data_IF_365310105313
#
_entry.id   IF_365310105313
#
_cell.length_a   1.000
_cell.length_b   1.000
_cell.length_c   1.000
_cell.angle_alpha   90.00
_cell.angle_beta   90.00
_cell.angle_gamma   90.00
#
_symmetry.space_group_name_H-M   'P 1'
#
loop_
_entity.id
_entity.type
_entity.pdbx_description
1 polymer ?
#
# COMPACT_ATOMS: atom_id res chain seq x y z
N UNK A 1 54.27 -12.15 -4.97
CA UNK A 1 54.48 -12.15 -6.25
C UNK A 1 53.74 -10.88 -7.29
N UNK A 2 52.62 -10.93 -6.75
CA UNK A 2 51.20 -10.08 -7.40
C UNK A 2 51.40 -8.78 -7.76
N UNK A 3 51.89 -8.68 -6.20
CA UNK A 3 52.15 -7.69 -5.53
C UNK A 3 53.53 -6.90 -5.97
N UNK A 4 54.60 -7.21 -6.07
CA UNK A 4 55.51 -6.62 -7.22
C UNK A 4 55.64 -6.62 -8.84
N UNK A 5 54.62 -7.16 -9.25
CA UNK A 5 54.20 -7.10 -10.58
C UNK A 5 53.44 -5.86 -10.84
N UNK A 6 52.98 -5.66 -10.78
CA UNK A 6 51.67 -4.45 -9.79
C UNK A 6 52.21 -2.95 -9.86
N UNK A 7 53.45 -3.48 -8.71
CA UNK A 7 53.86 -2.35 -8.75
C UNK A 7 54.71 -1.73 -9.86
N UNK A 8 55.62 -2.82 -10.76
CA UNK A 8 56.38 -2.77 -11.43
C UNK A 8 55.24 -2.15 -12.82
N UNK A 9 54.30 -2.21 -12.79
CA UNK A 9 53.13 -1.98 -14.08
C UNK A 9 53.07 -0.17 -13.86
N UNK A 10 52.52 -0.12 -12.15
CA UNK A 10 52.46 1.48 -12.22
C UNK A 10 53.43 2.50 -12.47
N UNK A 11 54.45 1.41 -12.20
CA UNK A 11 55.89 2.61 -12.59
C UNK A 11 55.84 2.94 -14.50
N UNK A 12 55.48 1.82 -15.13
CA UNK A 12 55.53 1.49 -16.30
C UNK A 12 54.37 2.43 -16.78
N UNK A 13 53.35 2.46 -16.34
CA UNK A 13 51.89 3.08 -16.87
C UNK A 13 51.98 4.88 -16.37
N UNK A 14 52.85 4.78 -15.39
CA UNK A 14 52.72 6.42 -14.91
C UNK A 14 51.65 6.91 -14.21
N UNK A 15 50.62 5.98 -13.57
CA UNK A 15 49.70 5.62 -12.69
C UNK A 15 50.18 5.89 -11.01
N UNK A 16 49.97 7.19 -9.96
CA UNK A 16 50.44 7.29 -8.97
C UNK A 16 49.78 6.57 -7.99
N UNK A 17 48.48 5.62 -8.42
CA UNK A 17 47.71 4.81 -7.62
C UNK A 17 46.66 3.92 -8.21
N UNK A 18 47.11 2.59 -7.77
CA UNK A 18 45.84 1.55 -7.98
C UNK A 18 45.53 0.81 -7.69
N UNK A 19 44.74 -0.22 -7.67
CA UNK A 19 43.76 -1.50 -6.43
C UNK A 19 44.08 -2.32 -7.33
N UNK A 20 44.00 -3.22 -6.71
CA UNK A 20 43.96 -4.98 -6.68
C UNK A 20 43.97 -6.05 -6.08
N UNK A 21 42.94 -6.68 -6.69
CA UNK A 21 42.15 -7.63 -5.88
C UNK A 21 42.91 -9.18 -5.46
N UNK A 22 43.35 -9.40 -4.43
CA UNK A 22 44.26 -10.55 -3.97
C UNK A 22 43.25 -11.70 -3.24
N UNK A 23 43.46 -12.85 -3.48
CA UNK A 23 42.90 -14.05 -2.83
C UNK A 23 43.82 -14.32 -1.81
N UNK A 24 43.90 -14.37 -0.74
CA UNK A 24 44.72 -14.91 0.46
C UNK A 24 44.13 -16.06 1.16
N UNK A 25 44.33 -16.50 1.33
CA UNK A 25 43.78 -18.53 2.05
C UNK A 25 42.32 -18.57 2.42
N UNK A 26 41.72 -18.41 1.13
CA UNK A 26 40.41 -18.53 0.47
C UNK A 26 39.38 -17.10 0.70
N UNK A 27 40.14 -16.03 0.81
CA UNK A 27 39.57 -14.61 1.28
C UNK A 27 39.74 -13.43 0.25
N UNK A 28 38.76 -12.84 -0.56
CA UNK A 28 39.37 -12.21 -1.18
C UNK A 28 39.58 -10.45 -0.42
N UNK A 29 40.59 -9.80 -0.98
CA UNK A 29 41.52 -8.81 -0.04
C UNK A 29 41.56 -7.82 -1.17
N UNK A 30 41.49 -6.68 -0.96
CA UNK A 30 41.51 -5.81 -1.96
C UNK A 30 42.83 -4.88 -1.05
N UNK A 31 43.99 -4.49 -1.99
CA UNK A 31 44.92 -3.96 -1.95
C UNK A 31 45.22 -2.23 -2.70
N UNK A 32 44.76 -1.55 -1.91
CA UNK A 32 45.75 -0.35 -3.12
C UNK A 32 46.80 0.27 -3.02
N UNK A 33 47.73 0.14 -3.64
CA UNK A 33 48.75 0.87 -3.53
C UNK A 33 49.60 1.76 -4.56
N UNK A 34 50.35 3.08 -3.81
CA UNK A 34 50.22 4.02 -4.14
C UNK A 34 52.04 3.77 -4.14
N UNK A 35 52.24 4.88 -5.26
CA UNK A 35 53.84 4.95 -5.52
C UNK A 35 54.41 6.61 -5.77
N UNK A 36 55.42 6.66 -4.97
CA UNK A 36 55.74 7.84 -5.06
C UNK A 36 57.95 8.04 -5.67
N UNK A 37 57.87 8.42 -6.81
CA UNK A 37 59.59 8.41 -7.00
C UNK A 37 60.59 9.50 -6.31
N UNK A 38 61.23 9.57 -5.63
CA UNK A 38 62.13 10.58 -5.87
C UNK A 38 63.16 11.06 -6.73
N UNK A 39 63.75 12.06 -7.18
CA UNK A 39 64.82 12.32 -8.09
C UNK A 39 65.59 13.23 -7.60
N UNK A 40 67.09 12.78 -7.73
CA UNK A 40 68.47 13.58 -7.25
C UNK A 40 68.74 13.71 -8.72
N UNK A 41 69.60 14.86 -9.31
CA UNK A 41 69.91 15.33 -10.86
C UNK A 41 69.56 14.50 -11.81
N UNK A 42 68.16 14.21 -12.32
CA UNK A 42 67.25 13.62 -13.54
C UNK A 42 67.50 12.05 -12.95
N UNK A 43 68.01 11.30 -11.84
CA UNK A 43 67.80 10.03 -11.64
C UNK A 43 66.76 9.88 -10.11
N UNK A 44 66.02 8.68 -10.70
CA UNK A 44 65.45 8.28 -9.62
C UNK A 44 66.14 7.53 -8.35
N UNK A 45 66.49 8.25 -7.10
CA UNK A 45 67.17 8.15 -6.01
C UNK A 45 66.05 6.78 -5.00
N UNK A 46 65.22 7.42 -4.89
CA UNK A 46 64.24 6.42 -3.81
C UNK A 46 63.43 6.59 -4.44
N UNK A 47 61.94 5.08 -4.30
CA UNK A 47 60.70 5.17 -3.98
C UNK A 47 60.05 4.59 -2.73
N UNK A 48 58.90 5.52 -2.37
CA UNK A 48 57.99 5.21 -1.03
C UNK A 48 56.71 4.40 -1.78
N UNK A 49 56.53 3.53 -1.47
CA UNK A 49 55.58 2.47 -1.66
C UNK A 49 54.53 2.44 -0.40
N UNK A 50 52.94 2.73 -0.37
CA UNK A 50 52.23 2.71 0.82
C UNK A 50 51.50 1.74 0.40
N UNK A 51 51.38 0.89 1.11
CA UNK A 51 50.20 -0.33 0.45
C UNK A 51 49.32 0.17 1.59
N UNK A 52 47.96 -0.32 1.28
CA UNK A 52 46.34 0.26 2.24
C UNK A 52 45.68 -1.04 1.71
N UNK A 53 45.37 -1.70 2.91
CA UNK A 53 44.44 -2.59 2.66
C UNK A 53 42.44 -2.11 2.85
N UNK A 54 42.33 -1.65 1.74
CA UNK A 54 40.75 -0.94 1.49
C UNK A 54 39.46 -2.04 1.14
N UNK A 55 39.83 -3.30 1.65
CA UNK A 55 38.84 -4.20 1.46
C UNK A 55 38.03 -3.88 2.48
N UNK A 56 37.62 -3.15 3.85
CA UNK A 56 36.27 -2.75 4.67
C UNK A 56 35.82 -1.81 3.90
N UNK A 57 36.50 -0.92 3.17
CA UNK A 57 36.04 0.64 2.58
C UNK A 57 35.62 -0.09 1.12
N UNK A 58 35.65 -1.43 0.35
CA UNK A 58 35.58 -1.64 -0.73
C UNK A 58 34.04 -2.22 -0.31
N UNK A 59 34.19 -3.19 0.54
CA UNK A 59 32.59 -4.29 0.91
C UNK A 59 31.51 -2.96 1.65
N UNK A 60 32.29 -2.02 2.36
CA UNK A 60 31.29 -0.86 2.89
C UNK A 60 30.32 -0.23 1.13
N UNK A 61 31.38 0.06 0.67
CA UNK A 61 31.04 0.92 -0.69
C UNK A 61 30.06 0.06 -1.27
N UNK A 62 30.01 -1.23 -1.36
CA UNK A 62 29.80 -2.26 -1.86
C UNK A 62 28.17 -2.13 -1.01
N UNK A 63 27.91 -2.53 0.01
CA UNK A 63 26.58 -2.37 0.65
C UNK A 63 25.91 -1.73 0.36
N UNK A 64 26.81 -0.08 0.27
CA UNK A 64 25.96 1.18 0.45
C UNK A 64 25.44 1.04 -1.02
N UNK A 65 26.06 0.74 -2.23
CA UNK A 65 25.69 0.75 -3.42
C UNK A 65 24.31 -0.37 -3.74
N UNK A 66 24.40 -1.32 -2.65
CA UNK A 66 23.45 -2.55 -2.69
C UNK A 66 22.05 -1.65 -2.18
N UNK A 67 22.05 -1.50 -0.52
CA UNK A 67 20.98 -0.41 -0.50
C UNK A 67 20.69 0.98 -0.91
N UNK A 68 21.48 1.17 -1.98
CA UNK A 68 20.96 2.66 -2.67
C UNK A 68 19.85 2.05 -3.89
N UNK A 69 20.14 0.62 -4.35
CA UNK A 69 19.37 0.21 -5.23
C UNK A 69 18.65 -0.71 -5.26
N UNK A 70 18.58 -1.67 -4.25
CA UNK A 70 17.68 -3.13 -3.60
C UNK A 70 17.01 -2.93 -2.45
N UNK A 71 15.96 -3.64 -2.30
CA UNK A 71 15.28 -4.00 -1.03
C UNK A 71 15.73 -4.94 -0.09
N UNK A 72 16.45 -4.96 1.00
CA UNK A 72 17.08 -5.85 1.91
C UNK A 72 16.06 -7.00 1.80
N UNK A 73 15.01 -7.32 1.79
CA UNK A 73 14.27 -8.68 2.37
C UNK A 73 14.35 -9.32 1.19
N UNK A 74 13.96 -8.90 0.19
CA UNK A 74 13.43 -9.54 -0.99
C UNK A 74 14.45 -9.51 -1.88
N UNK A 75 15.70 -8.54 -2.27
CA UNK A 75 16.46 -8.19 -3.39
C UNK A 75 16.03 -8.07 -4.48
N UNK A 76 14.99 -7.72 -4.75
CA UNK A 76 14.48 -6.57 -5.78
C UNK A 76 14.78 -5.29 -5.86
N UNK A 77 14.44 -4.52 -6.53
CA UNK A 77 14.55 -2.97 -6.83
C UNK A 77 13.71 -2.43 -5.41
N UNK A 78 14.83 -1.61 -4.98
CA UNK A 78 14.02 -0.57 -4.31
C UNK A 78 13.14 0.50 -4.93
N UNK A 79 11.74 1.27 -3.95
CA UNK A 79 10.90 2.27 -4.35
C UNK A 79 12.32 2.87 -5.30
N UNK A 80 13.09 3.76 -4.81
CA UNK A 80 13.71 4.77 -5.13
C UNK A 80 14.36 4.47 -6.61
N UNK A 81 14.57 3.27 -6.85
CA UNK A 81 15.97 2.56 -8.25
C UNK A 81 15.13 2.69 -9.06
N UNK A 82 13.31 2.25 -8.76
CA UNK A 82 12.56 1.80 -9.30
C UNK A 82 11.44 2.78 -10.21
N UNK A 83 11.44 4.03 -9.57
CA UNK A 83 10.93 5.49 -9.64
C UNK A 83 11.92 5.60 -11.28
N UNK A 84 13.04 5.72 -10.90
CA UNK A 84 14.49 5.85 -11.47
C UNK A 84 14.37 5.22 -13.25
N UNK A 85 13.81 4.05 -12.81
CA UNK A 85 14.07 3.37 -13.84
C UNK A 85 13.03 3.14 -15.06
N UNK A 86 11.48 3.45 -14.32
CA UNK A 86 10.31 4.05 -14.97
C UNK A 86 10.47 5.26 -15.73
N UNK A 87 11.05 6.03 -14.97
CA UNK A 87 11.28 7.69 -15.66
C UNK A 87 11.73 7.27 -16.73
N UNK A 88 12.64 6.73 -17.51
CA UNK A 88 13.48 5.71 -18.18
C UNK A 88 12.79 5.49 -19.09
N UNK A 89 12.30 4.68 -18.94
CA UNK A 89 10.72 4.10 -19.66
C UNK A 89 10.00 4.56 -20.33
N UNK A 90 9.60 5.48 -19.56
CA UNK A 90 8.49 6.47 -19.92
C UNK A 90 9.62 7.58 -21.12
N UNK A 91 10.32 7.84 -20.98
CA UNK A 91 11.45 8.59 -21.58
C UNK A 91 11.15 7.96 -23.02
N UNK A 92 11.78 7.07 -23.37
CA UNK A 92 11.80 5.84 -24.25
C UNK A 92 10.61 5.95 -25.31
N UNK A 93 9.46 5.40 -23.82
CA UNK A 93 8.03 5.01 -24.77
C UNK A 93 7.72 6.38 -25.40
N UNK A 94 7.76 7.35 -24.83
CA UNK A 94 7.65 8.65 -25.30
C UNK A 94 8.42 9.34 -26.92
N UNK A 95 9.53 8.51 -27.10
CA UNK A 95 10.52 8.47 -28.46
C UNK A 95 9.98 7.49 -29.40
N UNK A 96 9.79 6.50 -28.75
CA UNK A 96 9.27 5.09 -30.05
C UNK A 96 7.90 5.20 -30.24
N UNK A 97 6.89 5.83 -29.47
CA UNK A 97 5.30 6.27 -29.32
C UNK A 97 5.31 4.26 -29.00
N UNK A 98 5.59 3.96 -27.87
CA UNK A 98 5.43 2.92 -27.02
C UNK A 98 4.25 2.91 -25.66
N UNK A 99 4.13 2.18 -25.01
CA UNK A 99 2.98 1.98 -24.21
C UNK A 99 3.67 1.34 -22.96
N UNK A 100 3.86 2.23 -21.81
CA UNK A 100 4.43 0.98 -20.19
C UNK A 100 3.01 0.86 -19.73
N UNK A 101 3.09 -0.32 -19.53
CA UNK A 101 1.97 -1.12 -18.23
C UNK A 101 2.64 -0.68 -16.88
N UNK A 102 2.05 -0.04 -15.87
CA UNK A 102 2.81 0.02 -14.35
C UNK A 102 1.61 -0.82 -13.73
N UNK A 103 2.17 -2.27 -12.92
CA UNK A 103 1.28 -2.83 -12.25
C UNK A 103 1.50 -3.05 -10.87
N UNK A 104 0.71 -2.50 -10.19
CA UNK A 104 0.86 -2.34 -8.81
C UNK A 104 0.43 -3.98 -7.82
N UNK A 105 0.95 -5.05 -7.54
CA UNK A 105 0.31 -6.17 -7.15
C UNK A 105 0.69 -6.21 -5.34
N UNK A 106 -0.70 -6.71 -4.93
CA UNK A 106 -0.11 -6.46 -3.03
C UNK A 106 -0.72 -7.96 -2.69
N UNK A 107 -0.18 -8.69 -1.69
CA UNK A 107 -1.08 -10.01 -1.26
C UNK A 107 -1.69 -9.86 -0.23
N UNK A 108 -2.97 -10.18 -0.94
CA UNK A 108 -4.41 -10.47 0.00
C UNK A 108 -4.37 -10.91 1.46
N UNK A 109 -5.09 -10.22 2.34
CA UNK A 109 -5.21 -10.68 3.84
C UNK A 109 -3.65 -10.97 4.95
N UNK A 110 -2.71 -10.19 4.13
CA UNK A 110 -1.23 -10.43 4.57
C UNK A 110 -1.06 -10.34 6.18
N UNK A 111 -1.66 -9.37 6.67
CA UNK A 111 -2.16 -9.06 8.13
C UNK A 111 -2.14 -10.04 8.61
N UNK A 112 -2.93 -10.86 8.19
CA UNK A 112 -4.11 -12.20 8.89
C UNK A 112 -2.42 -12.84 9.15
N UNK A 113 -1.84 -13.05 8.08
CA UNK A 113 -0.43 -13.96 8.18
C UNK A 113 0.29 -13.39 9.65
N UNK A 114 0.78 -12.09 9.30
CA UNK A 114 1.62 -11.75 10.42
C UNK A 114 0.57 -11.64 11.54
N UNK A 115 -0.73 -11.69 12.24
CA UNK A 115 -0.98 -11.92 13.21
C UNK A 115 -1.18 -13.16 13.34
N UNK A 116 -1.34 -14.23 13.10
CA UNK A 116 -1.50 -15.67 12.81
C UNK A 116 -0.09 -16.51 13.38
N UNK A 117 0.41 -16.32 12.33
CA UNK A 117 1.50 -16.88 12.18
C UNK A 117 3.31 -16.31 12.75
N UNK A 118 2.66 -15.06 12.77
CA UNK A 118 4.18 -14.13 12.94
C UNK A 118 4.87 -13.04 11.90
N UNK A 119 5.78 -12.20 12.25
CA UNK A 119 6.49 -11.58 10.86
C UNK A 119 7.37 -12.26 10.69
N UNK A 120 8.34 -13.30 10.93
CA UNK A 120 9.05 -14.15 10.12
C UNK A 120 8.50 -14.84 9.20
N UNK A 121 7.30 -14.85 9.88
CA UNK A 121 6.31 -16.08 8.38
C UNK A 121 5.87 -14.91 7.41
N UNK A 122 6.10 -13.88 7.97
CA UNK A 122 5.23 -13.39 6.65
C UNK A 122 6.33 -12.49 5.65
N UNK A 123 7.51 -12.28 6.51
CA UNK A 123 8.82 -11.85 5.74
C UNK A 123 9.29 -13.18 4.76
N UNK A 124 9.44 -14.13 5.22
CA UNK A 124 9.42 -15.34 4.32
C UNK A 124 8.63 -15.82 3.27
N UNK A 125 7.34 -15.58 3.77
CA UNK A 125 6.28 -15.13 2.10
C UNK A 125 6.42 -14.42 1.45
N UNK A 126 7.03 -13.13 1.84
CA UNK A 126 7.43 -11.71 0.72
C UNK A 126 8.44 -12.48 0.06
N UNK A 127 9.51 -12.99 1.05
CA UNK A 127 10.81 -13.47 0.24
C UNK A 127 10.71 -14.50 -1.04
N UNK A 128 9.65 -15.59 -0.65
CA UNK A 128 9.29 -16.24 -1.89
C UNK A 128 8.76 -15.51 -2.74
N UNK A 129 7.43 -14.73 -2.80
CA UNK A 129 7.00 -14.43 -3.57
C UNK A 129 7.70 -13.23 -4.50
N UNK A 130 8.49 -12.25 -3.87
CA UNK A 130 9.59 -11.89 -4.82
C UNK A 130 10.26 -12.27 -5.20
N UNK A 131 11.01 -13.44 -4.86
CA UNK A 131 11.70 -14.49 -5.58
C UNK A 131 11.28 -14.64 -7.23
N UNK A 132 10.02 -15.20 -6.80
CA UNK A 132 9.32 -15.46 -8.53
C UNK A 132 8.81 -14.35 -8.68
N UNK A 133 8.96 -13.14 -8.46
CA UNK A 133 8.14 -11.76 -9.55
C UNK A 133 9.51 -11.65 -9.87
N UNK A 134 11.15 -11.91 -9.30
CA UNK A 134 12.62 -11.42 -9.85
C UNK A 134 12.80 -12.44 -11.59
N UNK A 135 11.82 -12.89 -11.46
CA UNK A 135 12.49 -13.94 -12.62
C UNK A 135 12.02 -13.38 -13.94
N UNK A 136 10.84 -12.42 -13.31
CA UNK A 136 10.56 -11.44 -14.91
C UNK A 136 11.29 -10.83 -15.42
N UNK A 137 12.45 -9.90 -14.60
CA UNK A 137 13.44 -8.87 -14.30
C UNK A 137 13.92 -8.74 -15.94
N UNK A 138 13.99 -8.17 -16.70
CA UNK A 138 15.01 -7.51 -17.58
C UNK A 138 14.92 -6.45 -18.30
N UNK A 139 15.37 -6.24 -19.76
CA UNK A 139 15.55 -5.10 -20.36
C UNK A 139 13.70 -4.64 -20.80
N UNK A 140 13.20 -4.44 -20.57
CA UNK A 140 12.11 -4.64 -20.68
C UNK A 140 10.91 -4.66 -19.42
N UNK A 141 11.27 -5.22 -18.64
CA UNK A 141 10.43 -5.31 -17.32
C UNK A 141 11.21 -5.07 -16.25
N UNK A 142 10.78 -4.45 -15.43
CA UNK A 142 11.49 -4.05 -14.09
C UNK A 142 10.42 -4.39 -13.05
N UNK A 143 10.49 -4.99 -11.85
CA UNK A 143 9.60 -5.34 -10.54
C UNK A 143 10.85 -5.00 -9.42
N UNK A 144 9.91 -4.47 -8.25
CA UNK A 144 10.22 -3.63 -6.93
C UNK A 144 9.84 -4.27 -5.64
N UNK A 145 10.21 -4.09 -4.97
CA UNK A 145 9.25 -4.52 -3.85
C UNK A 145 8.88 -2.93 -3.18
N UNK A 146 7.76 -2.86 -2.94
CA UNK A 146 7.31 -0.64 -2.59
C UNK A 146 7.19 -1.38 -1.33
N UNK A 147 6.34 -1.55 -0.59
CA UNK A 147 6.55 -1.81 1.06
C UNK A 147 5.67 -3.23 1.69
N UNK A 148 6.04 -3.87 2.53
CA UNK A 148 5.53 -5.22 3.40
C UNK A 148 4.93 -6.31 2.29
N UNK A 149 4.09 -5.90 1.82
CA UNK A 149 3.23 -7.23 0.74
C UNK A 149 3.34 -6.48 -0.19
N UNK A 150 3.60 -5.21 -0.78
CA UNK A 150 3.31 -4.44 -2.00
C UNK A 150 4.71 -4.22 -2.96
N UNK A 151 4.22 -5.13 -4.15
CA UNK A 151 5.34 -5.39 -5.41
C UNK A 151 4.86 -3.83 -6.29
N UNK A 152 5.75 -3.45 -7.22
CA UNK A 152 5.73 -2.43 -8.61
C UNK A 152 6.47 -3.29 -9.14
N UNK A 153 5.60 -3.42 -10.75
CA UNK A 153 5.97 -4.24 -11.95
C UNK A 153 6.08 -2.79 -13.13
N UNK A 154 6.64 -2.74 -13.74
CA UNK A 154 6.75 -2.00 -14.93
C UNK A 154 7.03 -2.49 -16.52
N UNK A 155 6.26 -2.44 -17.41
CA UNK A 155 6.39 -3.27 -18.58
C UNK A 155 6.43 -1.90 -19.75
N UNK A 156 7.43 -2.51 -20.25
CA UNK A 156 7.98 -1.47 -21.51
C UNK A 156 7.42 -2.15 -22.84
N UNK A 157 6.52 -1.48 -23.15
CA UNK A 157 5.94 -1.98 -24.74
C UNK A 157 5.60 -3.56 -24.79
N UNK A 158 4.20 -3.67 -23.74
CA UNK A 158 3.61 -4.63 -23.15
C UNK A 158 2.93 -6.06 -24.38
N UNK A 159 3.65 -6.74 -25.19
CA UNK A 159 3.18 -7.50 -26.15
C UNK A 159 3.91 -8.86 -25.78
N UNK A 160 2.61 -9.95 -26.35
CA UNK A 160 3.43 -11.38 -25.87
C UNK A 160 3.29 -12.32 -24.69
N UNK A 161 4.44 -12.54 -24.08
CA UNK A 161 4.88 -13.05 -23.10
C UNK A 161 5.17 -12.26 -22.07
N UNK A 162 5.07 -10.94 -22.65
CA UNK A 162 5.50 -9.65 -21.90
C UNK A 162 4.06 -9.01 -21.15
N UNK A 163 3.18 -9.52 -22.46
CA UNK A 163 1.82 -8.79 -22.05
C UNK A 163 1.15 -9.15 -20.73
N UNK A 164 0.41 -8.01 -19.80
CA UNK A 164 0.12 -7.99 -18.80
C UNK A 164 -0.71 -9.32 -18.08
N UNK A 165 -1.98 -9.58 -19.38
CA UNK A 165 -2.65 -11.01 -18.85
C UNK A 165 -1.62 -12.18 -19.35
N UNK A 166 -0.58 -12.18 -19.99
CA UNK A 166 0.17 -13.47 -19.41
C UNK A 166 1.03 -12.87 -18.29
N UNK A 167 1.71 -11.99 -17.62
CA UNK A 167 2.09 -12.14 -16.15
C UNK A 167 1.15 -12.36 -15.33
N UNK A 168 -0.23 -11.83 -15.80
CA UNK A 168 -0.86 -12.18 -14.60
C UNK A 168 -1.52 -13.28 -14.43
N UNK A 169 -1.34 -14.15 -15.53
CA UNK A 169 -2.04 -15.51 -15.62
C UNK A 169 -0.71 -16.00 -14.89
N UNK A 170 0.14 -15.70 -15.20
CA UNK A 170 1.78 -16.80 -14.22
C UNK A 170 1.76 -16.37 -12.81
N UNK A 171 1.30 -15.29 -12.21
CA UNK A 171 0.91 -14.88 -10.92
C UNK A 171 -0.16 -15.58 -10.05
N UNK A 172 -1.57 -15.54 -10.97
CA UNK A 172 -2.33 -16.77 -10.37
C UNK A 172 -2.05 -17.58 -10.50
N UNK A 173 -1.53 -18.31 -11.30
CA UNK A 173 -0.54 -19.75 -11.58
C UNK A 173 -0.13 -20.01 -10.15
N UNK A 174 1.14 -19.29 -9.92
CA UNK A 174 1.80 -19.05 -8.80
C UNK A 174 1.19 -19.00 -7.48
N UNK A 175 0.26 -18.56 -7.44
CA UNK A 175 -0.49 -18.40 -6.04
C UNK A 175 -1.36 -19.41 -6.01
N UNK A 176 -2.07 -20.30 -6.63
CA UNK A 176 -2.44 -21.19 -6.69
C UNK A 176 -1.80 -22.28 -6.30
N UNK A 177 -0.22 -22.55 -6.31
CA UNK A 177 0.55 -23.11 -5.72
C UNK A 177 0.30 -22.71 -4.10
N UNK A 178 0.90 -23.91 -3.00
CA UNK A 178 0.78 -23.35 -1.76
C UNK A 178 2.56 -22.94 -1.71
N UNK A 179 2.65 -21.92 -0.61
CA UNK A 179 4.01 -21.52 0.19
C UNK A 179 4.52 -22.45 1.33
N UNK A 180 5.17 -23.12 0.88
CA UNK A 180 5.68 -23.93 1.93
C UNK A 180 6.60 -23.06 2.71
N UNK A 181 6.29 -22.66 4.22
CA UNK A 181 7.37 -21.91 5.23
C UNK A 181 8.45 -22.56 6.02
N UNK A 182 9.31 -21.88 6.37
CA UNK A 182 10.18 -22.69 7.86
C UNK A 182 9.13 -23.09 8.91
N UNK A 183 9.29 -23.93 8.99
CA UNK A 183 8.42 -24.58 10.40
C UNK A 183 7.56 -25.51 9.96
N UNK A 184 6.97 -25.95 8.59
CA UNK A 184 6.11 -26.86 7.80
C UNK A 184 4.55 -25.92 7.99
N UNK A 185 4.66 -24.65 8.16
CA UNK A 185 3.58 -24.15 7.77
C UNK A 185 3.50 -24.00 6.08
N UNK A 186 2.16 -24.47 5.48
CA UNK A 186 1.26 -24.31 4.34
C UNK A 186 0.36 -22.94 4.23
N UNK A 187 0.70 -22.35 3.40
CA UNK A 187 -0.23 -21.05 2.94
C UNK A 187 -0.56 -20.59 2.11
N UNK A 188 -1.85 -21.16 1.65
CA UNK A 188 -2.32 -20.59 0.45
C UNK A 188 -2.73 -18.72 0.39
N UNK A 189 -2.27 -18.07 -0.67
CA UNK A 189 -2.02 -16.39 -0.93
C UNK A 189 -3.55 -16.50 -2.64
N UNK A 190 -3.58 -15.06 -1.75
CA UNK A 190 -4.46 -14.76 -3.31
C UNK A 190 -3.79 -12.94 -3.36
N UNK A 191 -3.73 -12.63 -4.86
CA UNK A 191 -3.23 -10.85 -5.16
C UNK A 191 -3.96 -10.27 -5.71
N UNK A 192 -3.97 -9.16 -5.56
CA UNK A 192 -4.91 -8.21 -6.31
C UNK A 192 -4.29 -7.50 -6.90
N UNK A 193 -4.44 -6.93 -8.44
CA UNK A 193 -3.43 -6.17 -9.01
C UNK A 193 -4.07 -5.62 -9.80
N UNK A 194 -3.42 -3.86 -9.71
CA UNK A 194 -4.14 -2.93 -10.01
C UNK A 194 -3.37 -2.09 -11.16
N UNK A 195 -3.98 -1.80 -12.35
CA UNK A 195 -2.97 -1.55 -13.94
C UNK A 195 -3.58 -0.52 -14.37
N UNK A 196 -2.18 0.52 -14.49
CA UNK A 196 -2.33 1.96 -15.10
C UNK A 196 -1.45 1.69 -16.04
N UNK A 197 -1.70 2.52 -17.03
CA UNK A 197 -0.68 2.44 -18.73
C UNK A 197 -0.70 3.86 -19.07
N UNK A 198 0.68 3.99 -19.45
CA UNK A 198 1.24 5.50 -19.96
C UNK A 198 0.90 5.43 -21.73
N UNK A 199 -0.02 6.26 -22.71
CA UNK A 199 0.45 7.78 -21.48
C UNK A 199 -1.14 8.02 -21.26
N UNK A 200 -2.42 7.21 -21.29
CA UNK A 200 -3.64 7.04 -20.94
C UNK A 200 -3.79 7.61 -19.55
N UNK A 201 -3.51 6.90 -18.35
CA UNK A 201 -3.31 6.75 -17.11
C UNK A 201 -2.63 8.42 -16.81
N UNK A 202 -1.51 8.37 -16.68
CA UNK A 202 -1.00 9.43 -16.67
C UNK A 202 0.54 9.58 -16.92
N UNK A 203 1.53 10.71 -16.96
CA UNK A 203 2.64 11.10 -17.83
C UNK A 203 3.69 10.78 -17.02
N UNK A 204 3.55 10.89 -15.79
CA UNK A 204 4.85 10.64 -14.56
C UNK A 204 4.87 9.52 -14.20
N UNK A 205 6.17 8.88 -13.65
CA UNK A 205 6.16 7.87 -13.02
C UNK A 205 5.51 7.27 -12.02
N UNK A 206 5.38 8.24 -10.64
CA UNK A 206 4.48 8.42 -9.60
C UNK A 206 3.39 8.52 -9.89
N UNK A 207 2.51 8.90 -10.70
CA UNK A 207 1.74 9.40 -11.22
C UNK A 207 0.69 8.03 -11.51
N UNK A 208 1.44 6.93 -12.59
CA UNK A 208 1.25 5.60 -13.01
C UNK A 208 1.13 4.79 -11.43
N UNK A 209 1.97 4.80 -10.82
CA UNK A 209 2.29 4.06 -9.59
C UNK A 209 0.92 4.83 -8.76
N UNK A 210 0.64 5.71 -8.61
CA UNK A 210 -0.57 5.94 -8.17
C UNK A 210 -1.85 5.31 -8.55
N UNK A 211 -2.03 5.65 -9.93
CA UNK A 211 -3.32 5.22 -10.58
C UNK A 211 -3.36 3.86 -10.12
N UNK A 212 -2.28 2.62 -10.52
CA UNK A 212 -2.13 1.54 -10.32
C UNK A 212 -2.89 1.17 -8.63
N UNK A 213 -1.61 1.75 -7.72
CA UNK A 213 -2.69 1.68 -6.52
C UNK A 213 -3.84 2.04 -6.54
N UNK A 214 -4.72 2.98 -7.23
CA UNK A 214 -5.85 3.08 -6.80
C UNK A 214 -6.71 2.34 -6.74
N UNK A 215 -7.00 1.95 -8.55
CA UNK A 215 -7.36 0.80 -8.75
C UNK A 215 -7.10 -0.63 -8.23
N UNK A 216 -5.81 -0.77 -7.66
CA UNK A 216 -5.45 -2.20 -6.95
C UNK A 216 -6.43 -2.12 -5.68
N UNK A 217 -6.56 -0.92 -4.81
CA UNK A 217 -7.17 -0.65 -3.76
C UNK A 217 -9.02 -0.78 -4.18
N UNK A 218 -9.86 -0.39 -5.58
CA UNK A 218 -10.85 -0.72 -5.61
C UNK A 218 -11.20 -2.23 -5.80
N UNK A 219 -10.27 -3.15 -6.49
CA UNK A 219 -10.31 -4.11 -6.24
C UNK A 219 -10.50 -4.81 -5.55
N UNK A 220 -9.32 -4.82 -4.42
CA UNK A 220 -9.48 -5.43 -3.34
C UNK A 220 -11.10 -5.40 -2.40
N UNK A 221 -11.44 -3.88 -2.35
CA UNK A 221 -12.71 -3.60 -1.91
C UNK A 221 -14.33 -4.63 -2.78
N UNK A 222 -13.69 -4.73 -4.17
CA UNK A 222 -14.68 -5.53 -4.68
C UNK A 222 -14.57 -6.68 -4.85
N UNK A 223 -13.92 -7.03 -3.48
CA UNK A 223 -14.18 -8.89 -3.19
C UNK A 223 -12.50 -9.36 -3.34
N UNK A 224 -11.29 -8.52 -4.10
CA UNK A 224 -9.94 -9.40 -3.90
C UNK A 224 -9.73 -10.34 -5.21
N UNK A 225 -8.63 -11.03 -5.12
CA UNK A 225 -8.26 -11.76 -6.00
C UNK A 225 -8.75 -11.60 -7.47
N UNK A 226 -8.11 -10.56 -7.65
CA UNK A 226 -8.31 -9.61 -9.07
C UNK A 226 -7.29 -8.58 -9.78
N UNK A 227 -7.23 -8.50 -10.89
CA UNK A 227 -7.06 -8.13 -11.68
C UNK A 227 -7.75 -6.62 -11.84
N UNK A 228 -7.62 -5.46 -12.10
CA UNK A 228 -8.27 -3.76 -11.84
C UNK A 228 -7.68 -3.21 -12.90
N UNK A 229 -8.07 -2.83 -14.06
CA UNK A 229 -7.42 -1.74 -14.98
C UNK A 229 -7.90 -0.44 -14.44
N UNK A 230 -6.79 0.60 -14.43
CA UNK A 230 -7.11 2.03 -14.70
C UNK A 230 -8.18 2.39 -15.30
N UNK A 231 -8.87 3.15 -15.19
CA UNK A 231 -10.38 4.13 -16.05
C UNK A 231 -10.79 5.34 -15.12
N UNK A 232 -10.43 6.50 -15.80
CA UNK A 232 -11.06 7.90 -15.23
C UNK A 232 -12.17 8.19 -14.09
N UNK A 233 -12.89 7.17 -14.49
CA UNK A 233 -14.15 7.22 -13.94
C UNK A 233 -13.73 7.02 -12.46
N UNK A 234 -12.69 5.59 -12.35
CA UNK A 234 -12.13 5.68 -11.02
C UNK A 234 -11.64 6.07 -10.59
N UNK A 235 -10.83 7.42 -10.77
CA UNK A 235 -10.11 7.82 -10.38
C UNK A 235 -11.22 9.18 -9.70
N UNK A 236 -11.90 9.21 -10.46
CA UNK A 236 -13.21 10.96 -10.19
C UNK A 236 -13.52 9.72 -8.03
N UNK A 237 -14.29 8.49 -8.71
CA UNK A 237 -15.00 8.13 -7.70
C UNK A 237 -14.58 8.11 -6.42
N UNK A 238 -12.64 7.59 -6.50
CA UNK A 238 -12.13 7.40 -5.53
C UNK A 238 -11.91 9.01 -4.79
N UNK A 239 -11.79 10.14 -5.78
CA UNK A 239 -11.36 11.57 -5.03
C UNK A 239 -12.42 12.44 -4.52
N UNK A 240 -13.51 11.80 -5.20
CA UNK A 240 -14.91 12.08 -4.38
C UNK A 240 -15.27 11.34 -3.24
N UNK A 241 -14.34 10.24 -2.90
CA UNK A 241 -14.63 9.64 -1.71
C UNK A 241 -13.29 10.14 -0.43
N UNK A 242 -12.11 10.41 -0.57
CA UNK A 242 -11.66 11.09 -0.08
C UNK A 242 -11.58 12.58 0.47
N UNK A 243 -12.57 12.99 -0.57
CA UNK A 243 -12.99 14.48 -0.26
C UNK A 243 -14.03 13.81 0.69
N UNK A 244 -15.00 13.25 0.66
CA UNK A 244 -16.26 12.82 1.35
C UNK A 244 -16.09 12.49 2.72
N UNK A 245 -14.47 11.65 3.06
CA UNK A 245 -14.19 11.32 4.23
C UNK A 245 -13.69 12.78 4.98
N UNK A 246 -12.93 13.61 4.50
CA UNK A 246 -12.60 14.57 5.05
C UNK A 246 -14.12 15.67 5.83
N UNK A 247 -15.00 15.98 5.32
CA UNK A 247 -15.91 16.40 5.16
C UNK A 247 -16.87 15.38 6.37
N UNK A 248 -16.97 14.35 5.95
CA UNK A 248 -17.59 13.76 6.90
C UNK A 248 -17.23 13.64 8.86
N UNK A 249 -15.72 13.92 8.78
CA UNK A 249 -15.05 14.18 9.75
C UNK A 249 -15.47 15.55 10.60
N UNK A 250 -15.66 16.70 9.72
CA UNK A 250 -15.57 17.77 10.55
C UNK A 250 -17.28 17.93 10.14
N UNK A 251 -17.82 17.24 9.68
CA UNK A 251 -19.66 17.72 10.09
C UNK A 251 -19.44 16.54 11.44
N UNK A 252 -18.83 15.83 11.79
CA UNK A 252 -19.30 15.11 13.51
C UNK A 252 -19.17 15.97 14.25
N UNK A 253 -17.86 16.92 14.18
CA UNK A 253 -18.00 17.75 15.58
C UNK A 253 -18.84 18.98 15.16
N UNK A 254 -19.40 19.67 13.87
CA UNK A 254 -20.10 20.80 13.53
C UNK A 254 -21.77 19.95 13.58
N UNK A 255 -22.16 18.79 13.88
CA UNK A 255 -23.54 18.14 14.03
C UNK A 255 -23.99 19.08 12.87
N UNK A 256 -23.79 18.56 12.20
CA UNK A 256 -24.24 18.70 10.46
C UNK A 256 -24.88 17.44 10.10
N UNK A 257 -25.96 16.76 11.10
CA UNK A 257 -26.57 15.93 10.67
C UNK A 257 -28.02 16.13 11.02
N UNK A 258 -29.01 15.27 10.64
CA UNK A 258 -30.38 15.37 11.00
C UNK A 258 -31.35 13.91 10.64
N UNK A 259 -32.11 14.15 11.66
CA UNK A 259 -33.01 12.91 11.59
C UNK A 259 -34.26 13.03 10.70
N UNK A 260 -34.52 11.86 9.84
CA UNK A 260 -35.88 11.81 9.39
C UNK A 260 -36.84 10.65 10.10
N UNK A 261 -37.92 10.72 9.87
CA UNK A 261 -38.78 9.74 10.62
C UNK A 261 -39.71 9.32 9.52
N UNK A 262 -39.78 7.93 9.23
CA UNK A 262 -40.49 7.47 8.12
C UNK A 262 -41.23 6.38 9.55
N UNK A 263 -42.56 6.88 8.73
CA UNK A 263 -43.97 5.95 9.49
C UNK A 263 -43.95 4.75 9.22
N UNK A 264 -44.19 3.89 10.14
CA UNK A 264 -44.86 2.74 9.57
C UNK A 264 -45.54 2.15 10.04
N UNK A 265 -46.52 1.84 8.83
CA UNK A 265 -48.16 1.24 9.25
C UNK A 265 -48.47 -0.13 9.33
N UNK A 266 -49.16 -0.78 10.27
CA UNK A 266 -49.78 -1.89 10.16
C UNK A 266 -50.57 -2.38 8.62
N UNK A 267 -49.99 -3.35 7.98
CA UNK A 267 -51.08 -3.91 6.57
C UNK A 267 -52.12 -3.74 6.61
N UNK A 268 -52.97 -4.51 7.54
CA UNK A 268 -54.31 -5.37 7.81
C UNK A 268 -55.19 -3.71 7.77
N UNK A 269 -54.54 -2.68 8.51
CA UNK A 269 -55.68 -1.51 9.38
C UNK A 269 -55.00 -0.41 8.95
N UNK A 270 -53.84 -0.31 8.60
CA UNK A 270 -53.27 1.33 8.41
C UNK A 270 -52.61 2.34 9.32
N UNK A 271 -53.02 1.38 10.74
CA UNK A 271 -52.64 2.41 11.87
C UNK A 271 -51.43 2.31 12.12
N UNK A 272 -50.58 3.44 12.58
CA UNK A 272 -49.62 4.21 12.95
C UNK A 272 -49.14 2.50 14.18
N UNK A 273 -47.95 2.17 13.86
CA UNK A 273 -47.45 1.24 14.09
C UNK A 273 -45.87 1.76 15.21
N UNK A 274 -44.76 2.55 14.31
CA UNK A 274 -43.89 3.27 14.92
C UNK A 274 -43.52 4.31 13.82
N UNK A 275 -41.90 4.48 13.92
CA UNK A 275 -41.10 5.80 12.88
C UNK A 275 -40.26 5.03 12.75
N UNK A 276 -39.58 4.77 11.94
CA UNK A 276 -38.05 4.69 11.81
C UNK A 276 -37.06 5.72 11.80
N UNK A 277 -36.28 6.10 12.44
CA UNK A 277 -35.68 7.19 12.23
C UNK A 277 -34.10 6.70 11.48
N UNK A 278 -34.19 7.94 10.63
CA UNK A 278 -33.04 7.97 9.54
C UNK A 278 -32.42 8.89 9.24
N UNK A 279 -30.98 8.67 9.19
CA UNK A 279 -30.01 9.47 9.20
C UNK A 279 -30.03 10.72 7.91
N UNK A 280 -29.75 12.25 8.13
CA UNK A 280 -29.27 12.83 6.70
C UNK A 280 -28.14 13.35 7.10
N UNK A 281 -27.53 13.57 6.14
CA UNK A 281 -26.27 14.50 6.42
C UNK A 281 -26.42 15.69 5.21
N UNK A 282 -26.22 17.11 6.31
CA UNK A 282 -26.09 17.84 4.89
C UNK A 282 -24.95 19.08 5.23
N UNK A 283 -24.16 19.18 3.90
CA UNK A 283 -22.90 19.09 3.91
C UNK A 283 -22.69 21.04 3.97
N UNK A 284 -21.92 21.66 4.31
CA UNK A 284 -21.68 23.03 4.65
C UNK A 284 -22.66 24.01 3.29
N UNK A 285 -22.15 23.42 2.06
CA UNK A 285 -23.03 24.10 0.99
C UNK A 285 -24.71 23.88 1.20
N UNK A 286 -25.04 23.31 1.77
CA UNK A 286 -26.94 22.83 1.90
C UNK A 286 -27.15 21.71 1.33
N UNK A 287 -25.99 20.62 1.11
CA UNK A 287 -26.49 19.35 -0.43
C UNK A 287 -27.31 18.23 1.21
N UNK A 288 -27.71 17.91 0.57
CA UNK A 288 -28.09 16.48 1.33
C UNK A 288 -27.04 15.50 0.58
N UNK A 289 -26.62 14.61 1.64
CA UNK A 289 -25.79 13.37 1.15
C UNK A 289 -26.43 12.06 1.36
N UNK A 290 -26.41 11.60 0.84
CA UNK A 290 -27.49 10.33 0.70
C UNK A 290 -26.50 9.14 1.31
N UNK A 291 -27.59 8.26 2.55
CA UNK A 291 -26.89 7.49 3.51
C UNK A 291 -26.22 6.46 2.49
N UNK A 292 -26.31 6.15 2.03
CA UNK A 292 -25.65 5.25 1.08
C UNK A 292 -24.49 5.39 0.75
N UNK A 293 -23.77 6.79 0.34
CA UNK A 293 -22.47 6.91 -0.01
C UNK A 293 -21.81 7.20 1.58
N UNK A 294 -21.97 7.59 2.05
CA UNK A 294 -21.58 8.22 3.60
C UNK A 294 -21.03 6.66 4.54
N UNK A 295 -22.00 6.23 4.73
CA UNK A 295 -22.13 4.84 6.05
C UNK A 295 -21.63 4.29 5.62
N UNK A 296 -21.20 3.93 4.47
CA UNK A 296 -19.97 3.09 4.37
C UNK A 296 -18.12 3.73 4.14
N UNK A 297 -18.03 4.86 4.25
CA UNK A 297 -16.72 5.44 4.67
C UNK A 297 -16.87 5.91 5.85
N UNK A 298 -17.90 5.99 6.84
CA UNK A 298 -18.09 6.01 8.13
C UNK A 298 -17.67 5.08 9.02
N UNK A 299 -18.02 3.97 8.42
CA UNK A 299 -18.17 2.39 8.64
C UNK A 299 -16.52 2.18 8.71
N UNK A 300 -15.72 2.36 7.61
CA UNK A 300 -14.81 2.13 7.45
C UNK A 300 -13.72 2.66 8.18
N UNK A 301 -13.74 4.56 8.46
CA UNK A 301 -12.87 4.85 9.52
C UNK A 301 -13.09 5.00 10.49
N UNK A 302 -14.41 4.47 11.13
CA UNK A 302 -14.59 3.91 12.20
C UNK A 302 -15.41 5.18 12.87
N UNK A 303 -15.83 6.62 11.70
CA UNK A 303 -16.74 7.60 12.21
C UNK A 303 -18.38 7.41 12.84
N UNK A 304 -18.61 6.07 12.14
CA UNK A 304 -19.56 5.36 12.14
C UNK A 304 -20.24 5.34 13.62
N UNK A 305 -19.30 5.27 14.88
CA UNK A 305 -19.23 5.05 16.14
C UNK A 305 -19.80 6.53 17.05
N UNK A 306 -19.30 7.42 16.97
CA UNK A 306 -19.53 9.17 17.06
C UNK A 306 -21.08 9.24 16.28
N UNK A 307 -21.33 8.99 15.29
CA UNK A 307 -22.61 9.35 14.47
C UNK A 307 -23.71 8.62 15.08
N UNK A 308 -23.41 7.15 15.12
CA UNK A 308 -24.56 6.28 15.96
C UNK A 308 -24.68 6.79 17.43
N UNK A 309 -24.28 6.74 18.39
CA UNK A 309 -24.36 7.37 19.49
C UNK A 309 -25.02 8.75 19.53
N UNK A 310 -24.45 9.29 18.32
CA UNK A 310 -25.39 10.85 18.54
C UNK A 310 -27.01 10.22 17.76
N UNK A 311 -26.74 9.54 17.28
CA UNK A 311 -28.82 8.91 16.51
C UNK A 311 -29.26 8.80 17.55
N UNK A 312 -28.61 7.42 18.24
CA UNK A 312 -29.67 6.94 19.10
C UNK A 312 -29.96 8.26 19.99
N UNK A 313 -29.15 9.09 20.87
CA UNK A 313 -29.59 9.93 21.49
C UNK A 313 -30.48 11.09 21.21
N UNK A 314 -30.56 11.49 19.91
CA UNK A 314 -31.14 12.27 19.26
C UNK A 314 -32.50 11.81 18.70
N UNK A 315 -32.27 10.52 18.53
CA UNK A 315 -33.84 9.51 18.30
C UNK A 315 -34.57 9.34 19.55
N UNK A 316 -34.27 8.55 20.81
CA UNK A 316 -34.83 8.68 22.06
C UNK A 316 -35.56 10.13 22.61
N UNK A 317 -34.53 10.87 22.66
CA UNK A 317 -34.92 11.96 23.26
C UNK A 317 -36.25 12.74 22.38
N UNK A 318 -36.08 12.65 20.81
CA UNK A 318 -36.99 13.17 20.13
C UNK A 318 -38.31 12.26 20.51
N UNK A 319 -38.27 10.53 20.75
CA UNK A 319 -39.09 10.28 20.70
C UNK A 319 -39.99 10.18 22.16
N UNK A 320 -39.35 10.03 23.12
CA UNK A 320 -39.80 10.85 24.50
C UNK A 320 -40.59 12.05 24.31
N UNK A 321 -40.14 13.46 23.91
CA UNK A 321 -40.37 14.66 23.69
C UNK A 321 -42.47 14.11 22.63
N UNK A 322 -42.03 13.10 21.50
CA UNK A 322 -43.46 12.90 21.06
C UNK A 322 -44.64 11.93 22.08
N UNK A 323 -43.62 11.15 22.92
CA UNK A 323 -45.07 10.40 23.65
C UNK A 323 -44.99 11.23 24.32
N UNK A 324 -44.76 12.41 25.53
CA UNK A 324 -45.31 13.10 26.19
C UNK A 324 -46.14 14.05 25.51
N UNK A 325 -45.96 14.55 24.12
CA UNK A 325 -46.96 15.74 23.73
C UNK A 325 -47.58 15.19 23.39
N UNK A 326 -47.86 13.62 22.60
CA UNK A 326 -48.98 13.05 21.99
C UNK A 326 -49.64 12.08 22.56
N UNK A 327 -49.28 11.25 23.39
CA UNK A 327 -49.93 9.98 24.11
C UNK A 327 -50.20 9.32 23.58
N UNK A 328 -49.92 8.95 22.13
CA UNK A 328 -49.68 8.07 21.24
C UNK A 328 -48.90 6.83 21.86
N UNK A 329 -49.10 5.48 21.82
CA UNK A 329 -48.26 4.58 21.96
C UNK A 329 -47.91 4.21 19.95
N UNK A 330 -46.12 4.05 20.41
CA UNK A 330 -46.04 3.71 18.69
C UNK A 330 -43.90 3.72 19.29
N UNK A 331 -44.11 2.63 18.27
CA UNK A 331 -42.02 1.92 18.28
C UNK A 331 -41.01 2.49 17.77
N UNK A 332 -40.26 3.18 17.98
CA UNK A 332 -39.23 3.51 17.44
C UNK A 332 -37.87 2.25 16.81
N UNK A 333 -37.64 2.51 15.64
CA UNK A 333 -36.72 1.94 15.21
C UNK A 333 -35.70 2.48 14.33
N UNK A 334 -34.52 1.90 15.64
CA UNK A 334 -32.91 2.70 15.04
C UNK A 334 -32.16 2.09 14.31
N UNK A 335 -31.40 2.50 13.18
CA UNK A 335 -30.30 1.36 12.45
C UNK A 335 -29.35 1.03 12.88
N UNK A 336 -28.58 0.31 13.38
CA UNK A 336 -27.26 0.36 14.33
C UNK A 336 -26.26 -0.58 12.80
N UNK A 337 -25.21 -0.03 13.53
CA UNK A 337 -24.10 -0.49 12.60
C UNK A 337 -23.33 -1.82 13.39
N UNK A 338 -22.77 -2.52 12.64
CA UNK A 338 -22.33 -3.94 13.29
C UNK A 338 -21.19 -3.53 14.11
N UNK A 339 -20.54 -2.81 13.58
CA UNK A 339 -19.32 -2.16 14.45
C UNK A 339 -19.48 -1.13 15.56
N UNK A 340 -20.46 -0.79 15.39
CA UNK A 340 -21.35 -0.38 17.14
C UNK A 340 -21.35 -1.37 17.98
N UNK A 341 -22.33 -2.24 17.60
CA UNK A 341 -22.62 -3.80 18.30
C UNK A 341 -21.88 -4.42 19.09
N UNK A 342 -20.61 -4.40 17.97
CA UNK A 342 -19.04 -5.32 18.71
C UNK A 342 -18.40 -3.98 19.62
N UNK A 343 -19.04 -2.81 20.10
CA UNK A 343 -18.34 -2.06 21.66
C UNK A 343 -18.59 -2.83 22.73
N UNK A 344 -17.86 -2.85 23.51
CA UNK A 344 -17.83 -3.53 25.15
C UNK A 344 -18.99 -2.98 25.53
N UNK A 345 -19.33 -1.41 25.79
CA UNK A 345 -19.90 -0.36 26.16
C UNK A 345 -20.86 -0.35 25.68
N UNK A 346 -21.58 -1.22 24.42
CA UNK A 346 -22.36 -0.62 23.61
C UNK A 346 -24.08 -0.16 24.33
N UNK A 347 -24.24 -1.33 24.93
CA UNK A 347 -25.45 -2.04 25.80
C UNK A 347 -25.77 -1.24 26.88
N UNK A 348 -25.01 -0.97 27.91
CA UNK A 348 -24.61 0.10 28.89
C UNK A 348 -24.59 1.32 28.47
N UNK A 349 -24.27 2.13 27.04
CA UNK A 349 -24.26 3.29 26.68
C UNK A 349 -25.69 4.02 26.31
N UNK A 350 -26.10 2.47 25.47
CA UNK A 350 -27.68 2.30 25.14
C UNK A 350 -28.95 2.49 26.37
N UNK A 351 -28.61 1.92 27.34
CA UNK A 351 -29.00 1.46 28.65
C UNK A 351 -28.98 2.76 29.17
N UNK A 352 -28.09 3.78 29.37
CA UNK A 352 -28.13 4.62 30.13
C UNK A 352 -28.91 6.27 29.23
N UNK A 353 -28.66 6.14 28.01
CA UNK A 353 -29.48 7.04 26.97
C UNK A 353 -31.14 6.91 27.21
N UNK A 354 -31.72 5.55 27.17
CA UNK A 354 -33.01 5.12 27.94
C UNK A 354 -33.39 5.97 28.80
N UNK A 355 -32.71 5.62 30.16
CA UNK A 355 -32.76 5.82 31.48
C UNK A 355 -32.90 7.65 31.51
N UNK A 356 -31.69 8.28 30.75
CA UNK A 356 -31.64 9.74 30.61
C UNK A 356 -32.93 10.11 30.24
N UNK A 357 -33.70 9.52 29.40
CA UNK A 357 -35.26 10.10 28.65
C UNK A 357 -36.08 9.63 28.84
N UNK A 358 -36.18 8.66 29.94
CA UNK A 358 -37.36 7.78 30.52
C UNK A 358 -38.12 7.07 29.31
N UNK A 359 -37.43 6.80 28.83
CA UNK A 359 -38.59 5.96 27.83
C UNK A 359 -38.25 4.14 28.20
N UNK A 360 -39.40 3.58 28.09
CA UNK A 360 -39.32 1.96 28.30
C UNK A 360 -38.88 1.27 27.21
N UNK A 361 -37.89 0.27 27.72
CA UNK A 361 -37.21 -0.07 26.82
C UNK A 361 -38.09 -1.20 25.63
N UNK A 362 -39.38 -1.55 25.76
CA UNK A 362 -40.64 -2.32 25.69
C UNK A 362 -40.91 -1.54 24.26
N UNK A 363 -40.82 0.15 24.41
CA UNK A 363 -41.29 0.93 23.10
C UNK A 363 -40.19 1.04 22.26
#
# INVERSE_FOLDING_TARGET
>A
VLALREMLFLEKSGRETDSVECMQRGKTTWLQFSSRIFYEDGRPTDQIIVVQNITKQKTQNEELLYMAYYDSLTGLYNRNYFVRLLTEFLRRAKEDNRLVSVLVIDIDDFRKVNDGLGIVAGDELVQQFGSFLKEFNGDDVIVCHLTSDVYCMAIYDPCGNKSVEHIHKEIVKRTREPFYLVGGQVLNITVSVGVAEYPEAATSALELINCAEIVMFKGKAMGKNRIQYFDTPILNDFLKNVELDSKLKEAVFENNFLLYYQPQYYAGNRKLRGMEALIRWKDGNGRMISPAKFIPIAEKNGTIIPIGNWVLEQSIRTFSEWRNRYGVPFVLSVNISALQYQKEDFVESLLNIIHKYDVDPDE
#
